data_IF_626950451775
#
_entry.id   IF_626950451775
#
_cell.length_a   1.000
_cell.length_b   1.000
_cell.length_c   1.000
_cell.angle_alpha   90.00
_cell.angle_beta   90.00
_cell.angle_gamma   90.00
#
_symmetry.space_group_name_H-M   'P 1'
#
loop_
_entity.id
_entity.type
_entity.pdbx_description
1 polymer ?
#
# COMPACT_ATOMS: atom_id res chain seq x y z
N UNK A 1 23.50 11.30 -38.63
CA UNK A 1 23.33 11.28 -37.34
C UNK A 1 21.95 10.27 -36.83
N UNK A 2 20.77 10.73 -37.56
CA UNK A 2 19.26 10.27 -37.62
C UNK A 2 19.18 8.13 -37.43
N UNK A 3 20.13 7.25 -38.10
CA UNK A 3 19.54 5.97 -38.17
C UNK A 3 20.26 5.32 -37.18
N UNK A 4 21.17 5.26 -36.40
CA UNK A 4 21.58 4.56 -34.87
C UNK A 4 20.15 5.40 -33.51
N UNK A 5 20.20 6.65 -33.55
CA UNK A 5 18.80 7.20 -33.07
C UNK A 5 17.74 6.63 -32.48
N UNK A 6 17.28 6.12 -34.53
CA UNK A 6 16.18 5.45 -34.72
C UNK A 6 15.76 4.22 -34.05
N UNK A 7 16.86 3.21 -34.39
CA UNK A 7 16.98 1.84 -33.89
C UNK A 7 17.27 1.56 -32.32
N UNK A 8 18.03 2.52 -31.82
CA UNK A 8 17.68 2.58 -30.32
C UNK A 8 16.40 3.14 -29.60
N UNK A 9 15.81 3.98 -30.26
CA UNK A 9 14.12 3.88 -29.75
C UNK A 9 13.30 3.10 -29.89
N UNK A 10 13.81 2.16 -31.22
CA UNK A 10 12.27 1.17 -31.48
C UNK A 10 12.79 0.35 -30.54
N UNK A 11 14.19 -0.16 -30.14
CA UNK A 11 15.06 -1.38 -29.74
C UNK A 11 14.26 -1.32 -28.20
N UNK A 12 14.14 0.04 -27.25
CA UNK A 12 14.03 0.35 -26.31
C UNK A 12 12.54 0.70 -26.07
N UNK A 13 11.22 0.64 -26.90
CA UNK A 13 10.23 0.72 -27.31
C UNK A 13 9.64 -0.79 -26.72
N UNK A 14 10.67 -1.45 -27.61
CA UNK A 14 10.28 -3.07 -27.74
C UNK A 14 10.32 -3.50 -26.03
N UNK A 15 11.65 -3.44 -25.64
CA UNK A 15 12.10 -3.73 -24.17
C UNK A 15 10.76 -3.62 -23.00
N UNK A 16 11.00 -2.15 -23.45
CA UNK A 16 9.69 -1.26 -22.41
C UNK A 16 8.23 -2.36 -22.60
N UNK A 17 7.66 -2.83 -23.91
CA UNK A 17 6.99 -3.76 -24.20
C UNK A 17 6.85 -4.83 -23.67
N UNK A 18 8.16 -5.57 -24.14
CA UNK A 18 8.15 -6.73 -23.04
C UNK A 18 7.89 -6.90 -21.63
N UNK A 19 8.82 -5.52 -21.36
CA UNK A 19 9.21 -5.71 -19.49
C UNK A 19 7.27 -5.33 -18.91
N UNK A 20 6.74 -4.79 -19.45
CA UNK A 20 5.08 -4.26 -19.60
C UNK A 20 4.26 -5.67 -19.76
N UNK A 21 4.42 -6.30 -20.47
CA UNK A 21 3.58 -7.51 -21.15
C UNK A 21 4.02 -9.03 -19.82
N UNK A 22 5.51 -8.60 -19.98
CA UNK A 22 6.30 -9.64 -18.75
C UNK A 22 5.97 -9.49 -17.22
N UNK A 23 5.77 -8.11 -16.97
CA UNK A 23 4.98 -8.05 -15.59
C UNK A 23 3.49 -8.26 -15.40
N UNK A 24 2.75 -7.90 -16.54
CA UNK A 24 1.58 -8.23 -16.74
C UNK A 24 0.99 -9.89 -16.32
N UNK A 25 1.69 -10.60 -16.93
CA UNK A 25 1.57 -11.96 -17.70
C UNK A 25 2.45 -12.49 -15.96
N UNK A 26 3.11 -12.45 -15.31
CA UNK A 26 3.82 -12.63 -14.37
C UNK A 26 3.38 -12.17 -12.69
N UNK A 27 2.33 -11.14 -12.90
CA UNK A 27 1.55 -10.27 -11.59
C UNK A 27 1.17 -11.07 -10.15
N UNK A 28 2.87 -11.84 -9.55
CA UNK A 28 2.09 -12.13 -8.07
C UNK A 28 1.83 -10.76 -6.87
N UNK A 29 2.71 -9.62 -7.73
CA UNK A 29 2.79 -8.23 -6.83
C UNK A 29 1.37 -7.64 -6.01
N UNK A 30 0.70 -7.52 -6.42
CA UNK A 30 -0.80 -7.29 -6.37
C UNK A 30 -0.81 -8.26 -4.86
N UNK A 31 -1.05 -9.55 -5.30
CA UNK A 31 -1.35 -10.31 -4.19
C UNK A 31 -0.50 -10.27 -3.64
N UNK A 32 0.54 -9.86 -3.39
CA UNK A 32 1.37 -9.28 -2.26
C UNK A 32 1.26 -8.30 -1.19
N UNK A 33 0.72 -7.16 -1.81
CA UNK A 33 0.38 -6.28 -1.76
C UNK A 33 -1.39 -6.55 -0.82
N UNK A 34 -1.87 -6.91 -1.42
CA UNK A 34 -3.34 -7.52 -0.91
C UNK A 34 -3.61 -7.93 0.47
N UNK A 35 -2.47 -9.35 0.49
CA UNK A 35 -2.52 -10.23 1.37
C UNK A 35 -1.60 -9.88 2.64
N UNK A 36 -0.68 -9.25 1.88
CA UNK A 36 0.68 -8.81 3.67
C UNK A 36 0.37 -7.49 4.13
N UNK A 37 -0.66 -6.52 3.42
CA UNK A 37 -0.70 -5.29 3.72
C UNK A 37 -2.01 -4.84 3.59
N UNK A 38 -2.54 -4.77 2.73
CA UNK A 38 -3.90 -4.45 2.54
C UNK A 38 -5.18 -5.14 3.78
N UNK A 39 -4.82 -6.57 3.46
CA UNK A 39 -5.78 -7.76 4.26
C UNK A 39 -5.75 -7.60 5.99
N UNK A 40 -4.14 -7.87 6.09
CA UNK A 40 -4.41 -7.20 7.54
C UNK A 40 -4.24 -6.01 8.62
N UNK A 41 -3.95 -5.13 7.41
CA UNK A 41 -4.61 -3.30 8.21
C UNK A 41 -6.16 -3.19 8.36
N UNK A 42 -6.64 -3.66 7.09
CA UNK A 42 -8.26 -3.93 7.37
C UNK A 42 -8.86 -4.67 8.19
N UNK A 43 -8.12 -5.79 8.67
CA UNK A 43 -8.56 -6.89 9.24
C UNK A 43 -8.45 -6.40 10.83
N UNK A 44 -7.31 -5.87 11.35
CA UNK A 44 -7.09 -4.52 12.45
C UNK A 44 -8.40 -3.37 12.50
N UNK A 45 -8.30 -3.09 11.37
CA UNK A 45 -9.62 -1.63 11.78
C UNK A 45 -11.18 -2.25 11.93
N UNK A 46 -11.40 -3.20 11.46
CA UNK A 46 -12.67 -3.48 11.56
C UNK A 46 -13.00 -4.38 12.78
N UNK A 47 -11.87 -5.30 13.72
CA UNK A 47 -11.91 -5.34 14.68
C UNK A 47 -11.51 -4.89 16.02
N UNK A 48 -10.88 -3.17 15.55
CA UNK A 48 -11.22 -2.03 16.55
C UNK A 48 -12.46 -1.78 16.58
N UNK A 49 -12.73 -1.32 15.04
CA UNK A 49 -14.41 -0.66 15.31
C UNK A 49 -15.05 -1.75 16.12
N UNK A 50 -15.07 -2.75 15.88
CA UNK A 50 -16.28 -3.43 16.22
C UNK A 50 -16.01 -3.64 17.89
N UNK A 51 -14.57 -3.56 18.40
CA UNK A 51 -13.79 -3.55 19.97
C UNK A 51 -14.78 -2.56 20.55
N UNK A 52 -14.57 -0.90 20.07
CA UNK A 52 -14.78 0.09 20.08
C UNK A 52 -16.45 -0.15 20.36
N UNK A 53 -17.36 -0.56 19.71
CA UNK A 53 -18.56 -0.72 19.71
C UNK A 53 -18.88 -1.19 20.47
N UNK A 54 -18.45 -2.18 20.76
CA UNK A 54 -19.05 -3.19 21.88
C UNK A 54 -18.85 -2.60 23.27
N UNK A 55 -18.05 -1.97 23.52
CA UNK A 55 -17.51 -1.28 24.87
C UNK A 55 -18.55 0.05 25.18
N UNK A 56 -18.81 0.75 24.51
CA UNK A 56 -20.07 2.21 24.31
C UNK A 56 -21.60 1.15 24.84
N UNK A 57 -21.98 -0.30 23.42
CA UNK A 57 -23.51 -0.76 24.11
C UNK A 57 -22.80 -1.16 25.40
N UNK A 58 -22.27 -2.02 25.66
CA UNK A 58 -21.81 -2.29 27.60
C UNK A 58 -21.80 -1.10 28.31
N UNK A 59 -21.27 0.30 28.05
CA UNK A 59 -21.47 1.31 29.11
C UNK A 59 -23.16 1.97 29.00
N UNK A 60 -23.66 1.89 28.21
CA UNK A 60 -24.81 1.94 27.64
C UNK A 60 -26.00 1.47 28.26
N UNK A 61 -26.14 -0.09 27.27
CA UNK A 61 -27.30 -0.86 28.09
C UNK A 61 -27.19 -1.52 29.12
N UNK A 62 -25.92 -1.73 29.90
CA UNK A 62 -25.27 -2.71 31.22
C UNK A 62 -26.66 -3.67 30.89
N UNK A 63 -26.47 -4.18 30.10
CA UNK A 63 -26.99 -5.63 30.23
C UNK A 63 -26.12 -7.07 29.59
N UNK A 64 -26.32 -7.86 30.21
CA UNK A 64 -25.42 -9.10 30.03
C UNK A 64 -25.44 -9.58 28.84
N UNK A 65 -26.63 -9.42 28.04
CA UNK A 65 -27.00 -9.95 26.75
C UNK A 65 -26.07 -9.22 25.77
N UNK A 66 -25.28 -8.32 26.33
CA UNK A 66 -24.18 -7.50 25.10
C UNK A 66 -22.87 -8.37 25.31
N UNK A 67 -22.73 -9.00 24.44
CA UNK A 67 -21.45 -9.39 24.64
C UNK A 67 -21.04 -9.80 22.65
N UNK A 68 -19.54 -10.13 22.40
CA UNK A 68 -19.19 -10.62 21.37
C UNK A 68 -19.44 -12.24 20.82
N UNK A 69 -20.25 -12.53 19.88
CA UNK A 69 -20.40 -14.12 19.77
C UNK A 69 -20.02 -14.64 18.38
N UNK A 70 -18.34 -15.09 18.62
CA UNK A 70 -17.46 -15.33 17.87
C UNK A 70 -17.29 -14.24 16.48
N UNK A 71 -16.49 -15.16 15.69
CA UNK A 71 -16.55 -14.29 14.62
C UNK A 71 -16.39 -15.02 13.56
N UNK A 72 -17.13 -14.58 12.28
CA UNK A 72 -17.30 -14.71 10.86
C UNK A 72 -16.48 -14.27 9.84
N UNK A 73 -16.75 -15.48 8.68
CA UNK A 73 -15.48 -14.89 7.45
C UNK A 73 -16.49 -13.92 6.38
N UNK A 74 -15.59 -13.09 5.94
CA UNK A 74 -16.49 -12.76 4.43
C UNK A 74 -15.21 -12.28 3.55
N UNK A 75 -15.67 -12.93 2.57
CA UNK A 75 -14.61 -12.55 1.09
C UNK A 75 -15.05 -10.87 0.65
N UNK A 76 -13.93 -10.41 0.69
CA UNK A 76 -14.18 -9.14 0.08
C UNK A 76 -13.72 -9.11 -1.27
N UNK A 77 -13.66 -7.98 -2.22
CA UNK A 77 -13.06 -8.23 -3.58
C UNK A 77 -12.26 -6.50 -3.77
N UNK A 78 -11.26 -6.10 -4.27
CA UNK A 78 -10.64 -5.34 -4.83
C UNK A 78 -9.90 -5.48 -6.46
N UNK A 79 -10.50 -5.04 -7.38
CA UNK A 79 -10.27 -5.54 -9.29
C UNK A 79 -11.07 -6.71 -8.95
N UNK A 80 -10.16 -7.77 -9.43
CA UNK A 80 -10.33 -8.72 -10.01
C UNK A 80 -10.30 -10.02 -8.95
N UNK A 81 -8.89 -8.64 -7.77
CA UNK A 81 -8.32 -9.59 -6.28
C UNK A 81 -9.70 -10.15 -5.58
N UNK A 82 -10.27 -11.22 -4.52
CA UNK A 82 -11.21 -11.57 -3.43
C UNK A 82 -10.28 -11.88 -2.16
N UNK A 83 -10.17 -11.25 -1.04
CA UNK A 83 -9.42 -12.11 0.32
C UNK A 83 -10.44 -11.95 1.07
N UNK A 84 -10.31 -12.57 2.08
CA UNK A 84 -11.16 -12.95 3.41
C UNK A 84 -11.07 -11.81 4.80
N UNK A 85 -11.89 -11.66 5.17
CA UNK A 85 -11.35 -10.77 6.36
C UNK A 85 -12.56 -11.63 7.29
N UNK A 86 -12.19 -11.15 8.68
CA UNK A 86 -12.71 -11.80 9.65
C UNK A 86 -13.63 -10.69 10.41
N UNK A 87 -15.18 -10.61 10.55
CA UNK A 87 -16.09 -9.92 11.77
C UNK A 87 -16.73 -10.05 12.66
N UNK A 88 -16.39 -9.36 13.87
CA UNK A 88 -16.70 -9.89 14.86
C UNK A 88 -18.58 -9.96 15.04
N UNK A 89 -19.55 -10.85 15.35
CA UNK A 89 -20.50 -10.91 15.58
C UNK A 89 -20.52 -10.16 17.05
N UNK A 90 -21.56 -9.08 16.92
CA UNK A 90 -22.38 -8.51 18.40
C UNK A 90 -23.66 -8.97 18.54
N UNK A 91 -23.77 -9.42 19.66
CA UNK A 91 -25.01 -9.67 20.12
C UNK A 91 -25.84 -8.39 21.00
N UNK A 92 -26.76 -8.03 20.42
CA UNK A 92 -27.91 -7.04 20.97
C UNK A 92 -28.43 -6.65 20.02
N UNK A 93 -27.69 -5.80 19.02
CA UNK A 93 -28.41 -5.44 17.67
C UNK A 93 -28.05 -5.41 16.60
N UNK A 94 -28.30 -5.37 15.12
CA UNK A 94 -27.94 -6.03 14.51
C UNK A 94 -26.85 -4.32 13.51
N UNK A 95 -25.87 -4.49 14.50
CA UNK A 95 -24.96 -3.62 14.12
C UNK A 95 -23.68 -3.71 13.10
N UNK A 96 -23.87 -3.45 11.71
CA UNK A 96 -23.10 -3.29 10.79
C UNK A 96 -21.67 -2.42 11.29
N UNK A 97 -20.78 -2.75 10.85
CA UNK A 97 -19.53 -2.05 10.95
C UNK A 97 -19.46 -1.02 9.69
N UNK A 98 -19.07 0.22 10.05
CA UNK A 98 -19.18 1.57 9.29
C UNK A 98 -17.73 1.72 8.45
N UNK A 99 -16.83 0.76 8.38
CA UNK A 99 -15.82 0.65 7.42
C UNK A 99 -16.42 -0.54 6.51
N UNK A 100 -16.53 -1.64 7.14
CA UNK A 100 -16.69 -2.84 5.81
C UNK A 100 -18.43 -2.86 5.90
N UNK A 101 -19.79 -2.06 5.37
CA UNK A 101 -20.66 -1.85 5.46
C UNK A 101 -21.62 -3.38 5.33
N UNK A 102 -23.12 -3.76 5.64
CA UNK A 102 -23.46 -4.70 5.54
C UNK A 102 -23.75 -5.01 4.09
N UNK A 103 -23.49 -6.39 3.93
CA UNK A 103 -23.43 -6.67 2.24
C UNK A 103 -22.19 -5.82 1.22
N UNK A 104 -21.50 -5.11 1.79
CA UNK A 104 -20.70 -4.61 0.86
C UNK A 104 -19.33 -6.24 0.41
N UNK A 105 -19.47 -6.44 -0.62
CA UNK A 105 -17.99 -6.97 -1.03
C UNK A 105 -17.07 -6.41 -2.09
N UNK A 106 -17.43 -4.97 -2.67
CA UNK A 106 -16.32 -4.75 -3.30
C UNK A 106 -16.15 -3.01 -2.60
N UNK A 107 -14.33 -3.29 -3.07
CA UNK A 107 -14.26 -1.89 -2.76
C UNK A 107 -13.15 -0.87 -3.81
N UNK A 108 -13.26 -0.04 -3.57
CA UNK A 108 -12.98 1.25 -5.04
C UNK A 108 -11.27 1.44 -4.71
N UNK A 109 -10.46 1.63 -5.23
CA UNK A 109 -8.94 1.41 -5.33
C UNK A 109 -8.71 2.96 -4.12
N UNK A 110 -9.32 4.08 -3.67
CA UNK A 110 -9.05 4.85 -3.09
C UNK A 110 -9.01 4.72 -1.92
N UNK A 111 -10.49 3.89 -1.57
CA UNK A 111 -10.39 3.01 -0.01
C UNK A 111 -8.77 2.52 0.06
N UNK A 112 -8.41 1.24 -0.78
CA UNK A 112 -7.28 0.92 -0.80
C UNK A 112 -6.42 1.32 -0.72
N UNK A 113 -5.83 2.63 -1.25
CA UNK A 113 -4.88 3.58 -1.05
C UNK A 113 -5.03 4.51 0.28
N UNK A 114 -6.46 4.57 1.02
CA UNK A 114 -6.23 4.75 1.99
C UNK A 114 -5.76 4.07 3.31
N UNK A 115 -6.00 2.71 3.16
CA UNK A 115 -5.52 1.38 3.83
C UNK A 115 -4.14 1.75 3.55
N UNK A 116 -3.33 1.43 2.75
CA UNK A 116 -2.01 1.58 2.39
C UNK A 116 -1.16 2.53 3.30
N UNK A 117 -1.93 3.93 2.94
CA UNK A 117 -1.61 4.87 3.47
C UNK A 117 -1.18 4.41 5.06
N UNK A 118 -2.00 3.78 5.76
CA UNK A 118 -2.00 3.09 7.41
C UNK A 118 -1.43 2.46 7.49
N UNK A 119 -0.54 1.73 6.48
CA UNK A 119 0.12 0.57 7.11
C UNK A 119 1.79 1.61 7.00
N UNK A 120 1.69 2.90 5.99
CA UNK A 120 2.83 3.77 5.50
C UNK A 120 3.95 3.76 6.75
N UNK A 121 5.19 3.35 6.88
CA UNK A 121 5.92 3.38 8.08
C UNK A 121 6.64 4.97 8.17
N UNK A 122 6.34 6.21 7.63
CA UNK A 122 6.71 7.17 7.52
C UNK A 122 5.71 8.20 8.09
N UNK A 123 4.55 7.41 8.70
CA UNK A 123 3.32 8.56 9.29
C UNK A 123 3.33 8.36 10.29
N UNK A 124 3.17 9.71 11.03
CA UNK A 124 3.15 9.82 12.69
C UNK A 124 2.66 9.10 13.10
N UNK A 125 2.83 8.93 15.01
CA UNK A 125 0.85 8.46 15.19
C UNK A 125 -0.36 9.83 15.02
N UNK A 126 0.38 11.11 15.44
CA UNK A 126 -0.83 11.63 15.11
C UNK A 126 -1.75 12.07 13.38
N UNK A 127 -0.87 11.73 12.74
CA UNK A 127 -1.21 11.61 11.20
C UNK A 127 -1.87 10.25 10.87
N UNK A 128 -1.85 9.06 11.87
CA UNK A 128 -2.56 7.99 11.79
C UNK A 128 -3.77 8.50 12.06
N UNK A 129 -3.76 8.50 13.40
CA UNK A 129 -4.99 9.16 14.53
C UNK A 129 -6.11 9.95 13.59
N UNK A 130 -5.27 11.18 12.89
CA UNK A 130 -6.13 11.94 12.62
C UNK A 130 -6.71 11.21 10.89
N UNK A 131 -5.82 10.01 10.49
CA UNK A 131 -6.69 9.94 9.07
C UNK A 131 -7.56 8.98 9.68
N UNK A 132 -7.32 7.75 10.68
CA UNK A 132 -8.56 6.96 11.06
C UNK A 132 -9.87 7.80 11.17
N UNK A 133 -9.63 8.70 12.10
CA UNK A 133 -10.64 9.96 12.39
C UNK A 133 -11.37 10.22 10.99
N UNK A 134 -10.58 10.52 10.13
CA UNK A 134 -11.51 10.92 8.89
C UNK A 134 -11.76 9.91 8.31
N UNK A 135 -11.28 8.85 7.98
CA UNK A 135 -11.70 7.64 7.78
C UNK A 135 -13.31 6.77 8.10
N UNK A 136 -12.99 7.42 9.21
CA UNK A 136 -14.49 6.34 10.38
C UNK A 136 -15.78 7.06 10.62
N UNK A 137 -14.65 8.42 10.87
CA UNK A 137 -16.48 9.36 11.15
C UNK A 137 -16.34 9.52 12.81
N UNK A 138 -15.27 8.62 13.49
CA UNK A 138 -15.40 8.52 14.86
C UNK A 138 -14.21 8.87 15.73
N UNK A 139 -13.97 9.03 16.52
CA UNK A 139 -12.79 9.50 17.53
C UNK A 139 -12.73 8.37 17.91
N UNK A 140 -11.63 7.70 17.74
CA UNK A 140 -10.52 6.55 18.41
C UNK A 140 -10.32 6.91 19.57
N UNK A 141 -10.98 6.10 20.90
CA UNK A 141 -10.25 6.24 22.14
C UNK A 141 -8.44 5.93 22.06
N UNK A 142 -7.58 7.44 23.04
CA UNK A 142 -6.60 6.51 23.17
C UNK A 142 -5.99 5.30 23.35
N UNK A 143 -6.86 4.51 23.70
CA UNK A 143 -6.34 3.03 24.31
C UNK A 143 -6.70 2.25 23.07
N UNK A 144 -7.91 2.85 22.27
CA UNK A 144 -8.24 1.78 21.28
C UNK A 144 -7.08 1.94 19.76
N UNK A 145 -6.63 3.45 20.19
CA UNK A 145 -5.83 4.16 19.21
C UNK A 145 -4.48 3.62 19.07
N UNK A 146 -4.09 3.16 20.53
CA UNK A 146 -2.76 2.37 21.04
C UNK A 146 -3.10 1.34 20.55
N UNK A 147 -4.01 0.35 20.85
CA UNK A 147 -4.17 -1.01 20.57
C UNK A 147 -3.55 -1.69 19.24
N UNK A 148 -4.55 -0.09 18.37
CA UNK A 148 -4.36 -0.33 16.86
C UNK A 148 -3.24 -0.69 16.21
N UNK A 149 -2.53 0.80 17.10
CA UNK A 149 -0.71 0.71 16.85
C UNK A 149 -0.18 -0.81 16.65
N UNK A 150 -0.56 -1.13 18.29
CA UNK A 150 0.55 -2.39 18.53
C UNK A 150 0.50 -3.72 18.01
N UNK A 151 -0.99 -3.59 16.71
CA UNK A 151 -1.54 -4.81 16.38
C UNK A 151 -0.57 -4.76 15.06
N UNK A 152 -0.37 -3.35 14.21
CA UNK A 152 -0.56 -3.10 12.92
C UNK A 152 1.26 -2.91 12.67
N UNK A 153 1.34 -2.37 13.58
CA UNK A 153 3.42 -1.37 13.47
C UNK A 153 4.51 -3.14 13.43
N UNK A 154 4.43 -3.82 14.21
CA UNK A 154 5.53 -5.29 14.26
C UNK A 154 4.81 -5.57 12.89
N UNK A 155 3.79 -6.00 12.14
CA UNK A 155 3.80 -6.10 10.56
C UNK A 155 4.29 -5.55 9.72
N UNK A 156 3.62 -4.41 9.91
CA UNK A 156 4.18 -3.51 8.41
C UNK A 156 5.93 -3.14 8.89
N UNK A 157 6.41 -2.62 10.17
CA UNK A 157 8.03 -3.05 10.52
C UNK A 157 8.35 -3.99 9.91
N UNK A 158 7.87 -5.15 10.39
CA UNK A 158 8.72 -6.72 9.35
C UNK A 158 8.61 -7.02 8.06
N UNK A 159 7.32 -6.42 7.70
CA UNK A 159 7.33 -6.34 5.71
C UNK A 159 8.11 -5.20 5.47
N UNK A 160 8.25 -4.28 5.60
CA UNK A 160 9.51 -3.09 5.44
C UNK A 160 11.17 -3.52 5.90
N UNK A 161 11.34 -4.06 7.07
CA UNK A 161 12.67 -4.50 7.31
C UNK A 161 12.45 -5.78 6.79
N UNK A 162 12.35 -6.20 5.98
CA UNK A 162 12.19 -7.67 5.12
C UNK A 162 13.58 -7.61 3.87
N UNK A 163 14.74 -8.83 4.86
CA UNK A 163 15.87 -8.86 4.01
C UNK A 163 15.62 -9.05 2.67
N UNK A 164 16.53 -8.08 1.50
CA UNK A 164 16.32 -8.34 0.13
C UNK A 164 17.61 -9.16 -0.66
N UNK A 165 18.40 -10.53 0.26
CA UNK A 165 19.19 -10.91 -0.26
C UNK A 165 19.07 -11.77 -1.56
N UNK A 166 18.00 -11.53 -2.41
CA UNK A 166 17.74 -12.32 -3.66
C UNK A 166 18.19 -11.68 -4.55
N UNK A 167 19.23 -12.39 -5.23
CA UNK A 167 19.43 -11.07 -6.47
C UNK A 167 17.98 -10.93 -7.30
N UNK A 168 17.43 -9.38 -7.63
CA UNK A 168 16.81 -9.30 -8.28
C UNK A 168 17.63 -8.56 -9.84
N UNK A 169 16.87 -9.25 -10.94
CA UNK A 169 18.37 -8.65 -12.40
C UNK A 169 17.23 -6.98 -12.91
N UNK A 170 16.32 -7.00 -12.25
CA UNK A 170 14.92 -5.88 -12.78
C UNK A 170 14.16 -5.51 -11.87
N UNK A 171 14.52 -4.31 -11.40
CA UNK A 171 13.53 -2.97 -10.49
C UNK A 171 12.73 -2.30 -11.46
N UNK A 172 11.42 -2.44 -11.19
CA UNK A 172 10.23 -1.62 -11.60
C UNK A 172 9.81 -0.29 -10.69
N UNK A 173 10.04 0.98 -11.15
CA UNK A 173 9.46 1.66 -10.49
C UNK A 173 8.53 2.38 -11.01
N UNK A 174 7.32 3.07 -9.65
CA UNK A 174 5.89 3.40 -9.87
C UNK A 174 5.50 4.47 -9.22
N UNK A 175 4.44 5.32 -9.44
CA UNK A 175 4.13 6.48 -8.48
C UNK A 175 2.45 6.37 -8.90
N UNK A 176 1.99 6.28 -7.97
CA UNK A 176 0.37 6.83 -8.17
C UNK A 176 -0.50 7.61 -7.12
N UNK A 177 -0.32 8.63 -7.94
CA UNK A 177 -0.92 9.78 -6.82
C UNK A 177 -2.44 9.86 -6.25
N UNK A 178 -2.83 10.45 -5.47
CA UNK A 178 -4.15 9.96 -4.64
C UNK A 178 -4.41 11.08 -3.75
N UNK A 179 -5.65 11.24 -3.56
CA UNK A 179 -6.08 12.26 -2.33
C UNK A 179 -6.62 11.44 -0.80
N UNK A 180 -5.77 12.14 -0.03
CA UNK A 180 -6.66 11.47 1.53
C UNK A 180 -7.73 12.90 1.80
N UNK A 181 -9.17 12.16 2.33
CA UNK A 181 -9.96 13.23 3.15
C UNK A 181 -9.29 13.30 4.49
N UNK A 182 -9.41 14.66 4.58
CA UNK A 182 -8.91 15.28 5.93
C UNK A 182 -10.09 15.76 6.25
N UNK A 183 -10.85 16.43 7.63
CA UNK A 183 -11.79 17.05 8.57
C UNK A 183 -11.01 18.58 9.94
N UNK A 184 -10.91 19.71 8.46
CA UNK A 184 -10.43 20.45 9.43
C UNK A 184 -11.37 21.47 9.58
N UNK A 185 -11.48 21.83 11.01
CA UNK A 185 -12.71 23.28 11.49
C UNK A 185 -13.51 22.74 10.52
N UNK A 186 -14.81 21.88 10.92
CA UNK A 186 -15.85 20.93 10.37
C UNK A 186 -15.93 21.09 8.69
N UNK A 187 -14.69 21.76 8.09
CA UNK A 187 -14.42 21.78 6.42
C UNK A 187 -13.93 20.05 5.96
N UNK A 188 -14.74 19.48 4.80
CA UNK A 188 -13.85 18.45 4.27
C UNK A 188 -12.80 19.08 3.03
N UNK A 189 -11.39 19.11 3.56
CA UNK A 189 -10.59 18.89 2.60
C UNK A 189 -9.70 17.61 1.85
N UNK A 190 -9.29 18.20 0.98
CA UNK A 190 -8.53 16.43 0.57
C UNK A 190 -7.00 17.04 0.39
N UNK A 191 -6.06 16.07 1.21
CA UNK A 191 -4.63 16.40 1.42
C UNK A 191 -3.96 15.22 -0.26
N UNK A 192 -3.25 15.62 -0.77
CA UNK A 192 -2.31 15.08 -1.98
C UNK A 192 -1.41 13.98 -1.32
N UNK A 193 -1.37 13.06 -2.02
CA UNK A 193 0.04 12.16 -1.43
C UNK A 193 0.87 11.46 -2.58
N UNK A 194 1.21 10.59 -2.61
CA UNK A 194 1.91 9.57 -3.81
C UNK A 194 2.38 8.38 -3.26
N UNK A 195 1.84 7.43 -3.47
CA UNK A 195 2.54 5.90 -3.03
C UNK A 195 3.76 5.83 -4.17
N UNK A 196 4.85 5.61 -3.87
CA UNK A 196 5.75 5.14 -4.22
C UNK A 196 5.59 3.44 -4.41
N UNK A 197 6.11 2.90 -5.44
CA UNK A 197 6.13 1.96 -5.55
C UNK A 197 7.09 0.97 -5.80
N UNK A 198 8.26 0.00 -5.71
CA UNK A 198 8.70 -0.46 -6.08
C UNK A 198 9.04 -2.44 -6.00
N UNK A 199 8.83 -2.76 -7.90
CA UNK A 199 8.85 -4.14 -7.96
C UNK A 199 9.91 -4.69 -8.87
N UNK A 200 10.13 -5.71 -8.22
CA UNK A 200 11.67 -6.41 -8.28
C UNK A 200 11.09 -7.57 -9.19
N UNK A 201 11.65 -8.04 -10.23
CA UNK A 201 12.27 -9.10 -10.82
C UNK A 201 13.22 -10.25 -10.68
N UNK A 202 12.87 -11.41 -10.29
CA UNK A 202 14.05 -12.20 -9.99
C UNK A 202 14.80 -12.88 -11.50
N UNK A 203 15.68 -13.57 -11.03
CA UNK A 203 16.67 -14.54 -12.01
C UNK A 203 15.03 -15.56 -12.52
N UNK A 204 14.37 -15.91 -11.65
CA UNK A 204 13.45 -16.89 -12.13
C UNK A 204 11.89 -16.88 -12.80
N UNK A 205 12.25 -15.04 -13.04
CA UNK A 205 10.91 -14.67 -13.80
C UNK A 205 9.78 -13.76 -13.42
N UNK A 206 9.95 -14.35 -11.47
CA UNK A 206 8.79 -13.93 -10.63
C UNK A 206 8.82 -12.48 -9.96
N UNK A 207 7.83 -11.97 -10.16
CA UNK A 207 7.62 -10.35 -10.19
C UNK A 207 7.18 -10.51 -8.47
N UNK A 208 7.67 -9.35 -7.72
CA UNK A 208 7.09 -9.43 -6.63
C UNK A 208 7.51 -7.88 -6.01
N UNK A 209 6.31 -7.03 -5.48
CA UNK A 209 6.30 -5.84 -4.76
C UNK A 209 7.27 -5.96 -3.25
N UNK A 210 8.58 -5.49 -3.85
CA UNK A 210 9.59 -5.35 -2.52
C UNK A 210 9.34 -4.17 -1.80
N UNK A 211 8.76 -3.23 -2.05
CA UNK A 211 8.95 -1.70 -1.32
C UNK A 211 7.65 -0.96 -1.70
N UNK A 212 6.46 -0.42 -0.69
CA UNK A 212 6.30 0.66 -0.65
C UNK A 212 6.48 2.29 -0.25
N UNK A 213 6.02 3.62 -0.20
CA UNK A 213 6.06 4.17 0.74
C UNK A 213 5.30 5.00 0.17
N UNK A 214 4.67 6.52 1.07
CA UNK A 214 3.87 7.29 1.08
C UNK A 214 4.11 8.36 1.71
N UNK A 215 4.29 9.79 0.54
CA UNK A 215 4.48 11.30 0.62
C UNK A 215 3.83 12.45 0.65
N UNK A 216 3.78 13.40 0.76
CA UNK A 216 2.75 14.00 0.35
C UNK A 216 3.24 14.83 -1.18
N UNK A 217 4.27 14.38 -1.85
CA UNK A 217 4.84 15.35 -3.35
C UNK A 217 5.82 13.95 -3.31
N UNK A 218 5.99 14.05 -4.70
CA UNK A 218 7.34 13.43 -5.63
C UNK A 218 8.27 14.70 -5.25
N UNK A 219 9.96 13.83 -5.21
CA UNK A 219 11.02 14.45 -4.96
C UNK A 219 11.60 13.80 -4.80
N UNK A 220 13.14 13.98 -5.77
CA UNK A 220 14.27 13.46 -5.62
C UNK A 220 14.91 12.85 -4.20
N UNK A 221 14.76 14.05 -3.14
CA UNK A 221 14.94 12.86 -1.52
C UNK A 221 14.42 12.08 -1.55
N UNK A 222 12.64 12.18 -2.16
CA UNK A 222 12.08 10.75 -1.34
C UNK A 222 12.37 9.39 -2.06
N UNK A 223 12.72 9.93 -3.28
CA UNK A 223 13.28 8.57 -4.25
C UNK A 223 14.74 8.13 -3.38
N UNK A 224 15.43 8.71 -3.24
CA UNK A 224 16.71 8.67 -2.67
C UNK A 224 16.41 7.97 -1.47
N UNK A 225 15.77 8.22 -0.57
CA UNK A 225 15.48 7.47 0.64
C UNK A 225 14.75 6.56 0.52
N UNK A 226 14.04 5.89 -0.67
CA UNK A 226 13.06 4.37 -1.26
C UNK A 226 14.41 3.61 -1.10
N UNK A 227 15.44 4.42 -2.33
CA UNK A 227 16.74 3.50 -2.84
C UNK A 227 17.23 3.20 -1.43
N UNK A 228 17.76 4.34 -0.88
CA UNK A 228 18.70 4.29 0.46
C UNK A 228 18.26 2.98 1.46
N UNK A 229 16.96 2.93 1.67
CA UNK A 229 16.24 2.02 2.39
C UNK A 229 16.38 0.36 1.43
N UNK A 230 16.36 0.15 0.48
CA UNK A 230 16.51 -1.03 -0.01
C UNK A 230 17.84 -1.52 0.24
N UNK A 231 19.14 -0.45 -0.73
CA UNK A 231 20.13 -0.71 -0.39
C UNK A 231 20.57 -1.17 1.09
N UNK A 232 19.98 -0.59 2.41
CA UNK A 232 20.20 -0.92 3.66
C UNK A 232 19.57 -2.54 3.83
N UNK A 233 18.40 -3.05 3.17
CA UNK A 233 18.06 -4.23 3.16
C UNK A 233 18.54 -5.49 2.65
N UNK A 234 19.67 -5.47 1.94
CA UNK A 234 20.48 -5.64 1.23
C UNK A 234 20.48 -6.01 -0.22
N UNK A 235 19.39 -4.80 -1.06
CA UNK A 235 19.52 -5.74 -2.56
C UNK A 235 20.55 -5.00 -3.06
N UNK A 236 21.07 -5.96 -3.61
CA UNK A 236 22.18 -5.71 -4.22
C UNK A 236 21.79 -4.86 -5.87
N UNK A 237 22.94 -4.08 -6.36
CA UNK A 237 22.92 -3.51 -7.82
C UNK A 237 22.00 -4.47 -8.75
N UNK A 238 20.94 -3.91 -9.38
CA UNK A 238 19.89 -4.39 -10.31
C UNK A 238 21.19 -4.52 -11.48
N UNK A 239 20.75 -5.07 -13.18
CA UNK A 239 21.29 -5.30 -14.16
C UNK A 239 20.20 -3.90 -14.91
N UNK A 240 19.20 -4.10 -14.61
CA UNK A 240 18.28 -2.93 -15.48
C UNK A 240 16.83 -2.12 -14.38
N UNK A 241 16.59 -1.20 -14.39
CA UNK A 241 15.70 -0.24 -14.03
C UNK A 241 14.96 0.33 -15.16
N UNK A 242 13.57 -0.28 -14.65
CA UNK A 242 12.85 0.77 -15.65
C UNK A 242 11.51 1.90 -14.84
N UNK A 243 12.13 2.88 -15.29
CA UNK A 243 10.69 3.66 -14.45
C UNK A 243 10.11 4.87 -15.78
N UNK A 244 9.36 5.73 -14.71
CA UNK A 244 8.18 6.29 -15.74
C UNK A 244 9.35 7.97 -16.90
N UNK A 245 9.74 8.62 -17.66
CA UNK A 245 10.13 9.77 -18.03
C UNK A 245 9.86 10.93 -17.08
N UNK A 246 8.42 10.94 -16.50
CA UNK A 246 8.60 12.14 -15.73
C UNK A 246 8.64 11.76 -13.80
N UNK A 247 9.30 10.67 -13.53
CA UNK A 247 9.82 10.86 -12.23
C UNK A 247 10.80 11.14 -11.94
N UNK A 248 11.61 11.45 -11.11
CA UNK A 248 12.12 12.42 -10.61
C UNK A 248 13.43 11.25 -9.42
N UNK A 249 13.44 10.57 -10.92
CA UNK A 249 14.51 9.21 -10.17
C UNK A 249 16.10 8.70 -10.70
N UNK A 250 16.15 9.62 -11.71
CA UNK A 250 17.40 9.54 -12.73
C UNK A 250 18.55 10.08 -11.51
N UNK A 251 19.06 11.49 -11.33
CA UNK A 251 20.10 11.46 -10.48
C UNK A 251 19.83 10.40 -9.20
N UNK A 252 18.44 10.10 -7.68
CA UNK A 252 19.31 9.23 -7.12
C UNK A 252 19.50 7.75 -7.29
N UNK A 253 19.08 7.50 -8.68
CA UNK A 253 19.45 5.92 -9.38
C UNK A 253 20.94 6.18 -9.69
N UNK A 254 21.15 7.22 -10.28
CA UNK A 254 22.62 7.12 -10.85
C UNK A 254 23.69 7.34 -9.73
N UNK A 255 23.36 7.82 -8.85
CA UNK A 255 24.14 7.68 -7.36
C UNK A 255 24.37 6.36 -6.69
N UNK A 256 22.89 5.70 -6.25
CA UNK A 256 22.84 4.70 -5.49
C UNK A 256 23.15 3.28 -6.45
N UNK A 257 22.44 3.23 -7.81
CA UNK A 257 23.01 2.17 -8.62
C UNK A 257 23.35 2.98 -10.05
N UNK A 258 24.86 2.83 -10.03
CA UNK A 258 25.35 3.35 -11.07
C UNK A 258 25.62 2.72 -12.62
N UNK A 259 25.58 1.22 -12.38
CA UNK A 259 25.73 0.54 -13.04
C UNK A 259 24.32 -0.21 -13.63
N UNK A 260 23.62 0.00 -13.02
CA UNK A 260 22.05 -0.59 -13.33
C UNK A 260 21.94 0.46 -14.79
N UNK A 261 21.80 -0.32 -15.47
CA UNK A 261 20.96 0.04 -17.42
C UNK A 261 19.37 0.62 -16.88
N UNK A 262 19.35 1.60 -17.37
CA UNK A 262 18.15 2.14 -17.07
C UNK A 262 17.24 2.69 -18.32
N UNK A 263 16.51 2.49 -18.38
CA UNK A 263 14.92 2.12 -19.25
C UNK A 263 13.78 2.93 -18.64
N UNK A 264 13.57 4.43 -20.02
CA UNK A 264 12.67 5.90 -19.19
C UNK A 264 11.45 4.72 -20.46
N UNK A 265 10.02 4.73 -19.62
CA UNK A 265 9.05 4.72 -21.03
C UNK A 265 8.25 5.76 -20.29
N UNK A 266 7.47 6.44 -21.26
CA UNK A 266 6.51 7.39 -21.28
C UNK A 266 4.96 7.15 -20.51
N UNK A 267 4.69 6.01 -20.27
CA UNK A 267 3.43 5.87 -19.75
C UNK A 267 3.67 5.11 -18.07
N UNK A 268 2.80 5.04 -17.51
CA UNK A 268 2.71 4.04 -16.11
C UNK A 268 3.24 2.68 -16.48
N UNK A 269 3.91 1.85 -15.63
CA UNK A 269 4.57 0.38 -15.85
C UNK A 269 3.24 -0.50 -14.61
N UNK A 270 2.72 0.00 -13.86
CA UNK A 270 2.02 -0.75 -12.36
C UNK A 270 0.78 -0.28 -12.90
N UNK A 271 0.51 -0.90 -14.23
CA UNK A 271 -1.55 -0.36 -14.64
C UNK A 271 -2.45 -0.61 -13.65
N UNK A 272 -1.94 -2.29 -12.67
CA UNK A 272 -3.28 -2.92 -12.48
C UNK A 272 -3.51 -2.37 -10.93
N UNK A 273 -2.98 -0.99 -9.94
CA UNK A 273 -2.98 -0.66 -9.11
C UNK A 273 -4.14 0.48 -8.76
#
# INVERSE_FOLDING_TARGET
>A
MGKRDNKTNQTNEFLVEYVKQFYYDNTNALLNLTDSIVRPVLQTLVLIEHKAKLALLKETIKDQKVYQNGLYTRKVKWGDKSFPIKISRLRYENQSSKIVVKYQRSFDTKFIFDIISLASNDLSDNEISNQLTNLYGFQLSEELFLEYLKQLRPDTKKWHSKSLHNNYKTLLFDLKPFKIKINEDQNVKFKNKVLYLVVAINHQNKSELISFYVNNKETEQNWSHVLEKLKKRGLSEPELVVYKKSQLLKEPLDKIYPKAKQIVCADQIINDL
#
